data_IF_475248974116
#
_entry.id   IF_475248974116
#
_cell.length_a   1.000
_cell.length_b   1.000
_cell.length_c   1.000
_cell.angle_alpha   90.00
_cell.angle_beta   90.00
_cell.angle_gamma   90.00
#
_symmetry.space_group_name_H-M   'P 1'
#
loop_
_entity.id
_entity.type
_entity.pdbx_description
1 polymer ?
#
# COMPACT_ATOMS: atom_id res chain seq x y z
N UNK A 1 23.80 57.56 28.64
CA UNK A 1 24.33 56.90 28.28
C UNK A 1 23.26 55.81 27.66
N UNK A 2 22.95 55.44 26.08
CA UNK A 2 22.12 54.85 25.81
C UNK A 2 22.89 52.83 25.89
N UNK A 3 21.84 52.38 26.11
CA UNK A 3 21.69 50.98 25.70
C UNK A 3 20.31 50.52 26.08
N UNK A 4 20.02 50.21 23.96
CA UNK A 4 19.70 49.26 23.56
C UNK A 4 18.76 48.37 23.64
N UNK A 5 17.65 48.14 22.99
CA UNK A 5 16.62 47.55 22.04
C UNK A 5 17.38 46.24 21.97
N UNK A 6 16.92 44.99 22.63
CA UNK A 6 17.18 43.60 21.96
C UNK A 6 15.75 42.79 22.47
N UNK A 7 15.18 42.85 21.27
CA UNK A 7 13.71 41.78 20.96
C UNK A 7 15.06 40.65 20.53
N UNK A 8 14.93 39.07 21.55
CA UNK A 8 15.74 38.02 21.10
C UNK A 8 14.38 37.40 20.75
N UNK A 9 14.34 36.72 19.33
CA UNK A 9 13.15 36.18 18.94
C UNK A 9 13.61 34.65 19.50
N UNK A 10 12.65 33.76 19.36
CA UNK A 10 12.19 32.64 19.33
C UNK A 10 13.79 31.57 19.09
N UNK A 11 13.78 30.69 19.67
CA UNK A 11 14.88 29.16 19.41
C UNK A 11 13.95 28.57 19.77
N UNK A 12 13.68 27.46 18.75
CA UNK A 12 12.81 26.87 18.52
C UNK A 12 12.58 25.07 19.54
N UNK A 13 11.90 24.46 19.86
CA UNK A 13 12.03 23.41 21.11
C UNK A 13 11.59 22.70 19.67
N UNK A 14 12.48 21.37 19.02
CA UNK A 14 12.39 20.77 17.82
C UNK A 14 12.97 19.78 17.98
N UNK A 15 12.83 19.03 19.33
CA UNK A 15 13.71 17.59 19.59
C UNK A 15 13.02 17.01 18.24
N UNK A 16 12.88 16.39 17.15
CA UNK A 16 12.76 15.56 15.69
C UNK A 16 13.05 14.32 16.64
N UNK A 17 12.06 13.69 17.08
CA UNK A 17 12.28 12.23 17.57
C UNK A 17 11.98 11.59 16.26
N UNK A 18 12.95 11.16 15.78
CA UNK A 18 13.30 10.15 14.57
C UNK A 18 12.69 8.38 15.17
N UNK A 19 11.56 8.66 15.33
CA UNK A 19 10.87 7.09 15.48
C UNK A 19 11.31 6.67 14.24
N UNK A 20 12.02 4.90 14.81
CA UNK A 20 12.31 4.17 13.48
C UNK A 20 10.71 3.65 13.20
N UNK A 21 10.29 4.04 11.72
CA UNK A 21 9.17 3.42 11.18
C UNK A 21 9.32 1.77 11.23
N UNK A 22 9.02 1.58 12.02
CA UNK A 22 8.64 -0.31 11.99
C UNK A 22 7.58 -0.76 11.23
N UNK A 23 8.73 -1.98 10.24
CA UNK A 23 7.67 -2.34 9.28
C UNK A 23 7.50 -3.73 9.71
N UNK A 24 5.71 -3.39 9.57
CA UNK A 24 5.71 -4.65 10.15
C UNK A 24 5.60 -5.88 9.44
N UNK A 25 6.62 -7.00 9.84
CA UNK A 25 6.88 -8.76 9.22
C UNK A 25 6.23 -9.33 9.81
N UNK A 26 4.81 -8.93 8.96
CA UNK A 26 3.78 -10.49 9.27
C UNK A 26 4.52 -11.65 8.51
N UNK A 27 5.35 -12.28 8.58
CA UNK A 27 5.31 -13.41 8.80
C UNK A 27 4.41 -14.93 9.32
N UNK A 28 3.07 -14.74 8.57
CA UNK A 28 2.64 -15.53 8.74
C UNK A 28 2.02 -16.47 7.14
N UNK A 29 2.43 -17.91 6.69
CA UNK A 29 2.44 -18.44 6.04
C UNK A 29 1.64 -18.64 5.62
N UNK A 30 0.42 -18.03 5.48
CA UNK A 30 -0.99 -17.76 5.30
C UNK A 30 -1.07 -15.69 5.99
N UNK A 31 -1.20 -15.33 4.75
CA UNK A 31 -1.50 -14.25 4.92
C UNK A 31 -2.87 -14.05 5.02
N UNK A 32 -3.14 -13.49 6.45
CA UNK A 32 -4.67 -13.33 6.63
C UNK A 32 -5.61 -12.25 6.31
N UNK A 33 -4.83 -11.18 5.21
CA UNK A 33 -5.11 -10.25 4.31
C UNK A 33 -5.68 -10.73 3.14
N UNK A 34 -5.88 -12.36 2.76
CA UNK A 34 -6.21 -13.00 1.78
C UNK A 34 -7.28 -13.36 1.85
N UNK A 35 -8.45 -13.18 0.23
CA UNK A 35 -9.33 -13.94 0.88
C UNK A 35 -9.60 -15.28 0.28
N UNK A 36 -10.18 -16.21 1.58
CA UNK A 36 -10.01 -17.56 1.53
C UNK A 36 -10.67 -18.76 0.22
N UNK A 37 -11.61 -17.93 -0.27
CA UNK A 37 -12.60 -18.95 -1.59
C UNK A 37 -13.01 -17.78 -2.11
N UNK A 38 -12.40 -16.87 -3.24
CA UNK A 38 -13.04 -15.85 -4.21
C UNK A 38 -14.21 -17.16 -5.20
N UNK A 39 -14.96 -16.53 -5.26
CA UNK A 39 -16.06 -17.22 -6.22
C UNK A 39 -16.18 -16.25 -7.60
N UNK A 40 -15.60 -16.71 -8.66
CA UNK A 40 -15.41 -15.90 -9.81
C UNK A 40 -16.60 -15.51 -10.59
N UNK A 41 -16.97 -14.10 -10.35
CA UNK A 41 -18.48 -13.57 -10.82
C UNK A 41 -18.45 -13.74 -12.24
N UNK A 42 -17.19 -13.07 -13.01
CA UNK A 42 -17.20 -12.31 -14.45
C UNK A 42 -15.82 -13.10 -14.77
N UNK A 43 -15.33 -12.70 -16.37
CA UNK A 43 -14.00 -13.13 -16.75
C UNK A 43 -13.63 -12.32 -17.84
N UNK A 44 -13.09 -11.93 -18.19
CA UNK A 44 -12.34 -11.51 -19.49
C UNK A 44 -11.92 -12.34 -20.24
N UNK A 45 -11.82 -12.01 -22.06
CA UNK A 45 -11.36 -12.76 -22.91
C UNK A 45 -9.83 -13.64 -22.87
N UNK A 46 -9.19 -13.48 -21.62
CA UNK A 46 -7.73 -13.76 -21.41
C UNK A 46 -8.34 -15.17 -20.62
N UNK A 47 -10.08 -15.08 -19.92
CA UNK A 47 -9.76 -15.85 -19.17
C UNK A 47 -9.41 -15.59 -17.45
N UNK A 48 -9.36 -14.31 -17.58
CA UNK A 48 -8.89 -13.57 -15.90
C UNK A 48 -10.17 -13.07 -15.44
N UNK A 49 -10.53 -13.16 -14.19
CA UNK A 49 -11.67 -13.03 -13.47
C UNK A 49 -11.42 -11.24 -13.53
N UNK A 50 -12.38 -10.66 -13.71
CA UNK A 50 -12.71 -9.08 -13.47
C UNK A 50 -13.64 -9.18 -12.49
N UNK A 51 -14.47 -9.91 -11.88
CA UNK A 51 -14.95 -9.64 -10.67
C UNK A 51 -15.39 -10.81 -10.05
N UNK A 52 -14.84 -11.17 -8.45
CA UNK A 52 -15.08 -11.71 -7.76
C UNK A 52 -16.20 -11.70 -6.35
N UNK A 53 -16.33 -12.23 -5.76
CA UNK A 53 -17.39 -12.16 -4.54
C UNK A 53 -16.64 -13.09 -3.74
N UNK A 54 -16.39 -11.86 -2.34
CA UNK A 54 -15.73 -12.15 -0.95
C UNK A 54 -16.37 -12.07 -0.39
N UNK A 55 -16.98 -13.16 1.11
CA UNK A 55 -17.61 -13.10 1.96
C UNK A 55 -19.18 -12.65 1.34
N UNK A 56 -19.80 -12.60 0.57
CA UNK A 56 -20.79 -11.91 -0.12
C UNK A 56 -21.45 -10.80 -0.52
N UNK A 57 -19.75 -10.12 -0.66
CA UNK A 57 -19.47 -8.76 -1.58
C UNK A 57 -19.37 -8.96 -2.84
N UNK A 58 -19.32 -8.39 -4.34
CA UNK A 58 -18.79 -8.56 -5.02
C UNK A 58 -18.15 -7.40 -5.42
N UNK A 59 -16.29 -7.57 -5.98
CA UNK A 59 -15.23 -6.92 -5.88
C UNK A 59 -15.00 -6.49 -7.53
N UNK A 60 -14.77 -5.45 -8.26
CA UNK A 60 -13.77 -5.59 -9.41
C UNK A 60 -12.42 -5.63 -8.99
N UNK A 61 -11.97 -6.40 -9.79
CA UNK A 61 -10.25 -6.81 -9.62
C UNK A 61 -9.72 -5.85 -10.70
N UNK A 62 -8.24 -5.48 -9.85
CA UNK A 62 -7.26 -4.87 -10.67
C UNK A 62 -6.99 -5.30 -11.70
N UNK A 63 -7.12 -4.42 -12.72
CA UNK A 63 -6.25 -5.04 -14.47
C UNK A 63 -5.93 -3.98 -14.92
N UNK A 64 -4.71 -4.28 -15.88
CA UNK A 64 -3.52 -3.26 -15.98
C UNK A 64 -3.74 -1.86 -16.51
N UNK A 65 -5.48 -1.82 -16.89
CA UNK A 65 -6.36 -0.27 -17.26
C UNK A 65 -7.05 0.32 -15.81
N UNK A 66 -6.80 -0.54 -14.82
CA UNK A 66 -7.44 -0.34 -13.54
C UNK A 66 -6.65 -0.63 -12.49
N UNK A 67 -6.11 0.42 -11.07
CA UNK A 67 -5.85 0.58 -10.34
C UNK A 67 -6.37 0.77 -9.08
N UNK A 68 -6.89 2.17 -9.32
CA UNK A 68 -7.81 2.29 -8.28
C UNK A 68 -9.23 2.25 -8.00
N UNK A 69 -9.90 1.51 -6.78
CA UNK A 69 -11.11 1.38 -6.65
C UNK A 69 -11.25 -0.04 -6.67
N UNK A 70 -10.59 -0.65 -6.61
CA UNK A 70 -10.57 -2.29 -7.21
C UNK A 70 -10.21 -3.38 -6.12
N UNK A 71 -10.33 -4.37 -6.10
CA UNK A 71 -9.48 -5.20 -5.46
C UNK A 71 -8.22 -6.29 -6.12
N UNK A 72 -7.18 -6.13 -5.35
CA UNK A 72 -5.93 -6.35 -6.13
C UNK A 72 -5.96 -8.02 -6.15
N UNK A 73 -5.53 -8.65 -7.44
CA UNK A 73 -6.46 -10.19 -7.16
C UNK A 73 -5.52 -11.07 -6.58
N UNK A 74 -4.19 -10.62 -5.90
CA UNK A 74 -3.77 -11.68 -4.62
C UNK A 74 -4.35 -11.17 -3.53
N UNK A 75 -5.01 -10.29 -3.07
CA UNK A 75 -5.75 -10.24 -1.80
C UNK A 75 -7.47 -10.61 -2.03
N UNK A 76 -7.81 -10.42 -3.59
CA UNK A 76 -9.05 -11.70 -3.70
C UNK A 76 -8.69 -13.06 -3.89
N UNK A 77 -7.17 -13.75 -3.74
CA UNK A 77 -7.07 -14.78 -3.68
C UNK A 77 -6.84 -15.77 -4.54
N UNK A 78 -6.79 -15.06 -6.18
CA UNK A 78 -6.41 -15.33 -7.42
C UNK A 78 -5.02 -16.16 -7.53
N UNK A 79 -4.33 -16.72 -8.17
CA UNK A 79 -3.00 -16.94 -8.34
C UNK A 79 -2.91 -16.50 -9.69
N UNK A 80 -2.52 -14.70 -9.62
CA UNK A 80 -2.00 -14.11 -10.52
C UNK A 80 -2.15 -12.63 -9.75
N UNK A 81 -1.02 -11.68 -10.48
CA UNK A 81 -1.39 -10.14 -10.05
C UNK A 81 -0.05 -9.94 -8.96
N UNK A 82 1.09 -10.84 -8.92
CA UNK A 82 2.19 -10.80 -7.95
C UNK A 82 3.13 -10.38 -8.89
N UNK A 83 3.04 -9.64 -9.75
CA UNK A 83 3.83 -8.28 -10.58
C UNK A 83 4.75 -7.51 -9.56
N UNK A 84 5.41 -7.21 -9.04
CA UNK A 84 5.82 -6.07 -7.83
C UNK A 84 5.83 -5.00 -9.19
N UNK A 85 5.73 -3.92 -8.59
CA UNK A 85 5.64 -2.36 -9.64
C UNK A 85 7.69 -2.23 -9.59
N UNK A 86 8.20 -2.78 -10.63
CA UNK A 86 9.61 -2.77 -11.08
C UNK A 86 10.56 -1.55 -10.54
N UNK A 87 9.80 -1.10 -10.29
CA UNK A 87 10.15 0.69 -10.38
C UNK A 87 10.64 0.96 -9.02
N UNK A 88 11.62 0.36 -8.17
CA UNK A 88 12.02 0.71 -6.74
C UNK A 88 13.19 1.05 -7.50
N UNK A 89 13.55 2.64 -7.90
CA UNK A 89 15.12 2.75 -8.00
C UNK A 89 16.15 2.74 -7.47
N UNK A 90 17.05 1.43 -6.95
CA UNK A 90 17.84 0.81 -6.40
C UNK A 90 19.17 1.61 -6.22
N UNK A 91 19.21 2.75 -6.44
CA UNK A 91 20.40 3.59 -6.84
C UNK A 91 19.74 4.90 -5.69
N UNK A 92 19.17 5.50 -4.97
CA UNK A 92 19.42 6.12 -4.18
C UNK A 92 19.76 6.18 -2.71
N UNK A 93 21.05 5.18 -1.96
CA UNK A 93 21.61 5.05 -1.18
C UNK A 93 23.40 4.49 -1.42
N UNK A 94 23.81 6.00 -1.93
CA UNK A 94 25.55 5.46 -2.13
C UNK A 94 25.95 6.87 -2.68
#
# INVERSE_FOLDING_TARGET
MRNFLAIAAAATLSAGIAAPAMADDHKNDRADWKAQSPEIVETNAQGKATKVRVEGEVYEVCMNESQDGCIQPRAAGLNWGDYPAMDFPENRRG
#
